data_IF_062265530122
#
_entry.id   IF_062265530122
#
_cell.length_a   1.000
_cell.length_b   1.000
_cell.length_c   1.000
_cell.angle_alpha   90.00
_cell.angle_beta   90.00
_cell.angle_gamma   90.00
#
_symmetry.space_group_name_H-M   'P 1'
#
loop_
_entity.id
_entity.type
_entity.pdbx_description
1 polymer ?
#
# COMPACT_ATOMS: atom_id res chain seq x y z
N UNK A 1 45.00 -15.15 -2.31
CA UNK A 1 43.21 -14.64 -3.21
C UNK A 1 42.81 -14.15 -2.61
N UNK A 2 41.96 -12.88 -3.10
CA UNK A 2 41.65 -12.00 -2.52
C UNK A 2 40.17 -12.53 -2.36
N UNK A 3 39.17 -12.06 -1.16
CA UNK A 3 37.86 -12.83 -1.42
C UNK A 3 36.94 -12.18 -2.69
N UNK A 4 37.38 -10.90 -3.16
CA UNK A 4 36.86 -10.42 -4.39
C UNK A 4 37.23 -11.73 -5.53
N UNK A 5 38.20 -12.29 -5.92
CA UNK A 5 38.24 -13.58 -6.77
C UNK A 5 37.45 -14.74 -6.44
N UNK A 6 37.19 -14.71 -4.72
CA UNK A 6 35.94 -16.23 -5.03
C UNK A 6 34.85 -16.08 -5.10
N UNK A 7 33.95 -14.59 -4.75
CA UNK A 7 32.86 -14.04 -5.40
C UNK A 7 32.62 -14.06 -6.93
N UNK A 8 33.42 -13.78 -7.73
CA UNK A 8 33.51 -13.69 -8.91
C UNK A 8 33.40 -15.23 -9.63
N UNK A 9 34.20 -16.13 -8.88
CA UNK A 9 34.71 -17.73 -9.39
C UNK A 9 33.00 -17.84 -9.17
N UNK A 10 32.36 -17.58 -7.64
CA UNK A 10 31.04 -18.02 -7.55
C UNK A 10 30.34 -17.88 -8.55
N UNK A 11 30.09 -16.35 -8.86
CA UNK A 11 28.93 -16.29 -9.92
C UNK A 11 29.23 -16.72 -11.21
N UNK A 12 30.58 -17.20 -11.95
CA UNK A 12 30.74 -17.58 -12.66
C UNK A 12 30.10 -19.19 -13.35
N UNK A 13 30.49 -19.90 -11.64
CA UNK A 13 30.27 -21.30 -11.98
C UNK A 13 28.64 -21.19 -11.57
N UNK A 14 27.87 -19.95 -11.11
CA UNK A 14 26.19 -20.50 -11.14
C UNK A 14 25.50 -19.91 -12.50
N UNK A 15 26.15 -18.87 -13.13
CA UNK A 15 26.34 -18.76 -14.44
C UNK A 15 26.36 -19.96 -15.58
N UNK A 16 27.09 -20.59 -15.50
CA UNK A 16 27.45 -21.77 -16.01
C UNK A 16 26.66 -22.86 -16.17
N UNK A 17 26.29 -23.11 -14.58
CA UNK A 17 25.14 -23.75 -14.21
C UNK A 17 23.65 -23.67 -14.51
N UNK A 18 23.14 -21.84 -14.75
CA UNK A 18 22.08 -21.82 -15.25
C UNK A 18 21.99 -21.72 -16.68
N UNK A 19 23.01 -21.80 -17.17
CA UNK A 19 22.71 -22.31 -18.62
C UNK A 19 22.88 -23.42 -19.40
N UNK A 20 23.53 -24.18 -18.17
CA UNK A 20 23.64 -25.89 -18.20
C UNK A 20 21.93 -26.22 -17.97
N UNK A 21 21.31 -25.49 -17.55
CA UNK A 21 20.24 -26.14 -16.33
C UNK A 21 19.03 -25.97 -17.76
N UNK A 22 18.50 -27.38 -18.86
CA UNK A 22 17.21 -27.14 -19.39
C UNK A 22 16.02 -27.05 -18.81
N UNK A 23 15.14 -26.37 -18.69
CA UNK A 23 13.47 -26.55 -17.59
C UNK A 23 13.16 -27.23 -18.45
N UNK A 24 12.26 -28.99 -17.76
CA UNK A 24 11.56 -29.67 -18.41
C UNK A 24 9.99 -29.11 -18.37
N UNK A 25 9.74 -28.15 -19.74
CA UNK A 25 8.70 -27.68 -20.47
C UNK A 25 7.69 -28.58 -20.25
N UNK A 26 7.88 -30.09 -21.02
CA UNK A 26 6.39 -30.81 -20.65
C UNK A 26 6.34 -31.31 -19.51
N UNK A 27 6.78 -31.29 -18.35
CA UNK A 27 6.57 -31.15 -17.16
C UNK A 27 6.06 -29.95 -16.53
N UNK A 28 6.65 -28.81 -16.61
CA UNK A 28 5.80 -27.40 -16.42
C UNK A 28 4.87 -27.15 -16.78
N UNK A 29 4.38 -27.67 -18.07
CA UNK A 29 3.16 -27.78 -18.56
C UNK A 29 2.31 -28.18 -18.61
N UNK A 30 2.43 -29.99 -18.37
CA UNK A 30 1.48 -30.53 -17.49
C UNK A 30 1.23 -30.25 -16.19
N UNK A 31 1.75 -29.75 -15.19
CA UNK A 31 1.51 -29.10 -14.06
C UNK A 31 0.82 -27.64 -14.23
N UNK A 32 0.86 -26.74 -14.80
CA UNK A 32 0.24 -25.54 -15.56
C UNK A 32 -1.31 -26.30 -15.67
N UNK A 33 -1.70 -27.20 -16.78
CA UNK A 33 -2.80 -27.83 -16.81
C UNK A 33 -3.37 -28.37 -16.37
N UNK A 34 -2.87 -29.28 -15.34
CA UNK A 34 -3.12 -29.70 -14.06
C UNK A 34 -4.08 -29.10 -13.00
N UNK A 35 -3.40 -27.82 -13.12
CA UNK A 35 -3.88 -26.72 -11.99
C UNK A 35 -5.10 -25.69 -12.92
N UNK A 36 -5.48 -25.27 -14.01
CA UNK A 36 -6.18 -24.97 -14.49
C UNK A 36 -7.79 -25.68 -14.83
N UNK A 37 -6.92 -27.31 -14.54
CA UNK A 37 -8.49 -28.13 -14.53
C UNK A 37 -8.68 -28.65 -13.51
N UNK A 38 -7.64 -28.45 -12.72
CA UNK A 38 -8.55 -28.13 -11.03
C UNK A 38 -9.62 -26.49 -10.41
N UNK A 39 -8.77 -25.73 -11.71
CA UNK A 39 -9.74 -24.49 -11.18
C UNK A 39 -10.63 -24.70 -11.66
N UNK A 40 -10.85 -25.42 -13.30
CA UNK A 40 -12.11 -25.50 -14.23
C UNK A 40 -13.00 -26.25 -13.70
N UNK A 41 -12.43 -27.27 -12.97
CA UNK A 41 -13.34 -28.48 -12.47
C UNK A 41 -13.86 -28.09 -11.03
N UNK A 42 -13.38 -27.06 -10.36
CA UNK A 42 -13.24 -26.31 -9.19
C UNK A 42 -14.91 -25.63 -8.52
N UNK A 43 -16.08 -26.14 -9.74
CA UNK A 43 -17.16 -26.07 -8.93
C UNK A 43 -17.91 -27.33 -8.76
N UNK A 44 -17.23 -28.83 -8.90
CA UNK A 44 -17.44 -29.64 -8.08
C UNK A 44 -17.64 -29.81 -6.57
N UNK A 45 -19.42 -29.65 -6.26
CA UNK A 45 -19.70 -29.44 -5.37
C UNK A 45 -19.52 -30.26 -4.23
N UNK A 46 -18.64 -30.37 -3.31
CA UNK A 46 -17.92 -31.16 -2.15
C UNK A 46 -19.66 -30.98 -1.64
N UNK A 47 -20.22 -31.84 -0.94
CA UNK A 47 -21.60 -32.08 -0.32
C UNK A 47 -20.91 -31.95 1.28
N UNK A 48 -20.98 -30.95 1.78
CA UNK A 48 -21.35 -31.41 3.14
C UNK A 48 -21.87 -32.58 3.76
N UNK A 49 -21.43 -32.93 5.17
CA UNK A 49 -21.59 -34.98 5.62
C UNK A 49 -23.08 -34.07 5.95
N UNK A 50 -24.17 -34.92 5.58
CA UNK A 50 -25.23 -35.05 6.14
C UNK A 50 -25.65 -35.36 7.08
N UNK A 51 -26.15 -34.23 8.05
CA UNK A 51 -26.78 -34.92 9.80
C UNK A 51 -26.86 -33.35 10.36
N UNK A 52 -27.29 -32.50 10.20
CA UNK A 52 -27.73 -31.23 10.60
C UNK A 52 -28.29 -30.05 10.19
N UNK A 53 -28.83 -30.16 8.94
CA UNK A 53 -30.01 -29.62 8.51
C UNK A 53 -31.32 -30.00 8.31
N UNK A 54 -31.95 -30.35 8.66
CA UNK A 54 -33.18 -30.95 8.31
C UNK A 54 -34.82 -30.06 9.33
N UNK A 55 -34.22 -28.61 9.52
CA UNK A 55 -36.00 -27.81 9.86
C UNK A 55 -35.32 -26.24 9.33
N UNK A 56 -35.70 -25.85 7.81
CA UNK A 56 -36.11 -24.62 7.77
C UNK A 56 -36.86 -25.07 6.14
N UNK A 57 -38.12 -25.86 6.09
CA UNK A 57 -38.95 -26.06 4.96
C UNK A 57 -39.98 -25.67 4.94
N UNK A 58 -40.31 -24.33 4.68
CA UNK A 58 -41.89 -23.94 4.97
C UNK A 58 -42.09 -22.09 4.47
N UNK A 59 -42.79 -22.20 3.43
CA UNK A 59 -43.08 -21.07 2.01
C UNK A 59 -41.72 -20.22 1.74
N UNK A 60 -42.02 -20.36 -0.25
CA UNK A 60 -42.80 -20.06 -0.86
C UNK A 60 -43.12 -20.34 -2.09
N UNK A 61 -44.30 -21.35 -2.58
CA UNK A 61 -44.04 -21.75 -4.24
C UNK A 61 -44.63 -20.75 -4.80
N UNK A 62 -44.61 -20.53 -5.77
CA UNK A 62 -45.01 -19.84 -7.34
C UNK A 62 -44.36 -18.61 -7.36
N UNK A 63 -43.29 -19.26 -8.54
CA UNK A 63 -43.22 -18.66 -10.12
C UNK A 63 -42.79 -20.03 -11.33
N UNK A 64 -43.22 -20.95 -11.01
CA UNK A 64 -42.83 -22.14 -12.52
C UNK A 64 -43.86 -21.38 -13.57
N UNK A 65 -42.55 -20.95 -14.59
CA UNK A 65 -43.46 -21.23 -15.92
C UNK A 65 -43.26 -19.72 -16.86
N UNK A 66 -42.55 -19.98 -17.91
CA UNK A 66 -42.14 -19.09 -18.86
C UNK A 66 -41.00 -18.92 -18.84
N UNK A 67 -40.12 -19.07 -20.71
CA UNK A 67 -38.80 -19.57 -21.06
C UNK A 67 -38.09 -20.57 -21.02
N UNK A 68 -38.60 -21.82 -21.33
CA UNK A 68 -37.76 -23.37 -21.57
C UNK A 68 -38.17 -23.45 -22.99
N UNK A 69 -37.59 -22.15 -24.15
CA UNK A 69 -37.92 -22.59 -25.49
C UNK A 69 -36.80 -21.14 -25.84
N UNK A 70 -35.65 -21.87 -26.77
CA UNK A 70 -34.74 -21.10 -27.39
C UNK A 70 -33.39 -20.75 -26.85
N UNK A 71 -32.81 -22.03 -27.31
CA UNK A 71 -31.47 -22.24 -27.32
C UNK A 71 -30.46 -23.34 -27.98
N UNK A 72 -30.86 -23.80 -29.09
CA UNK A 72 -30.10 -24.74 -29.29
C UNK A 72 -30.52 -25.08 -30.94
N UNK A 73 -29.77 -24.02 -31.59
CA UNK A 73 -28.83 -24.23 -32.86
C UNK A 73 -28.34 -22.86 -33.16
N UNK A 74 -26.74 -22.78 -33.70
CA UNK A 74 -26.23 -22.68 -34.21
C UNK A 74 -24.65 -22.83 -34.13
N UNK A 75 -24.26 -24.18 -34.23
CA UNK A 75 -22.69 -24.58 -34.66
C UNK A 75 -22.21 -23.92 -36.08
N UNK A 76 -21.11 -23.52 -36.23
CA UNK A 76 -20.46 -23.55 -37.53
C UNK A 76 -19.99 -21.60 -37.94
N UNK A 77 -18.89 -21.33 -38.03
CA UNK A 77 -17.99 -20.42 -38.74
C UNK A 77 -17.92 -19.04 -37.84
N UNK A 78 -16.85 -19.24 -37.43
CA UNK A 78 -15.51 -18.59 -38.03
C UNK A 78 -14.69 -18.84 -37.50
N UNK A 79 -13.07 -18.63 -38.48
CA UNK A 79 -12.07 -19.68 -38.95
C UNK A 79 -11.09 -19.59 -37.74
N UNK A 80 -10.14 -20.17 -38.01
CA UNK A 80 -8.76 -20.37 -37.49
C UNK A 80 -8.07 -19.12 -37.59
N UNK A 81 -7.32 -17.90 -36.87
CA UNK A 81 -6.83 -16.38 -36.72
C UNK A 81 -5.90 -17.38 -35.75
N UNK A 82 -4.53 -17.20 -36.40
CA UNK A 82 -3.51 -17.37 -34.97
C UNK A 82 -3.40 -16.41 -34.05
N UNK A 83 -3.19 -17.00 -32.52
CA UNK A 83 -3.02 -15.65 -31.89
C UNK A 83 -1.26 -14.87 -32.22
N UNK A 84 -1.64 -14.07 -32.80
CA UNK A 84 0.21 -12.59 -33.03
C UNK A 84 0.68 -13.04 -31.67
N UNK A 85 2.24 -13.51 -31.83
CA UNK A 85 3.12 -13.29 -31.01
C UNK A 85 3.17 -11.63 -30.50
N UNK A 86 2.88 -11.86 -29.20
CA UNK A 86 3.17 -10.78 -28.75
C UNK A 86 4.90 -10.63 -28.25
N UNK A 87 5.60 -10.23 -29.06
CA UNK A 87 7.00 -10.20 -28.58
C UNK A 87 7.23 -8.57 -27.50
N UNK A 88 7.26 -9.49 -26.29
CA UNK A 88 8.17 -8.27 -25.03
C UNK A 88 8.82 -7.64 -25.50
N UNK A 89 9.11 -6.12 -25.84
CA UNK A 89 10.18 -5.14 -26.31
C UNK A 89 11.07 -5.44 -24.61
N UNK A 90 12.32 -6.00 -25.05
CA UNK A 90 13.51 -5.80 -23.70
C UNK A 90 13.78 -4.54 -24.10
N UNK A 91 14.01 -3.61 -23.07
CA UNK A 91 14.66 -2.22 -22.94
C UNK A 91 16.32 -2.38 -22.80
N UNK A 92 17.12 -1.97 -24.01
CA UNK A 92 18.38 -2.02 -23.96
C UNK A 92 18.82 -1.44 -23.01
N UNK A 93 20.51 -2.15 -22.45
CA UNK A 93 20.80 -2.10 -21.14
C UNK A 93 21.64 -0.49 -21.35
N UNK A 94 21.77 0.32 -20.64
CA UNK A 94 22.03 1.71 -20.11
C UNK A 94 23.65 1.83 -20.83
N UNK A 95 24.41 2.18 -21.15
CA UNK A 95 25.59 2.81 -21.81
C UNK A 95 26.33 3.78 -21.08
N UNK A 96 27.45 3.21 -20.84
CA UNK A 96 28.20 4.36 -19.62
C UNK A 96 28.62 5.77 -20.25
N UNK A 97 28.60 6.52 -19.03
CA UNK A 97 28.85 7.88 -19.15
C UNK A 97 30.61 8.11 -19.87
N UNK A 98 30.94 9.08 -20.48
CA UNK A 98 32.08 9.54 -20.94
C UNK A 98 32.83 10.58 -19.85
N UNK A 99 34.12 10.32 -19.89
CA UNK A 99 34.80 11.50 -19.08
C UNK A 99 34.84 12.66 -19.01
N UNK A 100 35.51 12.97 -17.79
CA UNK A 100 35.81 14.72 -17.19
C UNK A 100 36.96 15.18 -18.13
N UNK A 101 36.37 16.55 -18.18
CA UNK A 101 37.65 17.53 -18.28
C UNK A 101 37.43 18.84 -17.84
N UNK A 102 38.55 19.48 -16.56
CA UNK A 102 38.51 20.51 -16.55
C UNK A 102 37.91 21.96 -16.21
N UNK A 103 37.70 22.31 -14.98
CA UNK A 103 38.75 23.40 -14.17
C UNK A 103 38.21 24.76 -14.53
N UNK A 104 38.70 25.94 -14.15
CA UNK A 104 39.51 26.20 -12.97
C UNK A 104 39.33 27.39 -11.91
N UNK A 105 39.67 27.00 -10.55
CA UNK A 105 40.53 27.46 -9.52
C UNK A 105 39.47 29.19 -8.57
N UNK A 106 39.74 28.92 -6.85
CA UNK A 106 39.04 29.50 -5.94
C UNK A 106 40.18 30.99 -5.69
N UNK A 107 39.07 31.89 -5.45
CA UNK A 107 39.94 32.71 -4.45
C UNK A 107 40.08 32.66 -3.09
N UNK A 108 40.57 32.90 -1.94
CA UNK A 108 40.65 33.22 -0.64
C UNK A 108 40.34 34.69 -0.03
N UNK A 109 40.13 34.47 1.20
CA UNK A 109 40.51 35.60 2.52
C UNK A 109 39.13 36.22 2.28
N UNK A 110 38.71 36.94 3.58
CA UNK A 110 38.75 36.83 5.20
C UNK A 110 37.75 37.78 5.78
N UNK A 111 37.96 37.44 7.01
CA UNK A 111 37.19 38.08 8.01
C UNK A 111 36.52 38.88 8.28
N UNK A 112 35.52 38.36 9.11
CA UNK A 112 34.34 39.75 10.50
C UNK A 112 35.29 40.00 11.02
N UNK A 113 34.77 41.62 11.23
CA UNK A 113 34.75 42.12 12.79
C UNK A 113 33.61 42.49 13.16
N UNK A 114 32.75 41.77 14.36
CA UNK A 114 32.42 42.42 15.45
C UNK A 114 31.35 44.39 15.32
N UNK A 115 30.22 44.34 16.28
CA UNK A 115 29.10 45.58 15.88
C UNK A 115 29.86 46.25 17.07
N UNK A 116 29.58 47.67 17.01
CA UNK A 116 30.24 48.95 17.80
C UNK A 116 28.47 49.39 18.39
N UNK A 117 28.51 49.72 19.99
CA UNK A 117 27.57 50.06 20.13
C UNK A 117 27.54 51.99 19.98
N UNK A 118 26.09 52.50 19.82
CA UNK A 118 25.99 53.69 19.75
C UNK A 118 24.37 54.36 20.56
N UNK A 119 24.08 55.11 21.33
CA UNK A 119 22.93 55.31 21.60
C UNK A 119 22.81 56.55 21.45
N UNK A 120 20.96 56.76 20.99
CA UNK A 120 20.63 58.10 21.21
C UNK A 120 18.81 57.63 20.97
N UNK A 121 18.22 58.00 22.22
CA UNK A 121 17.01 58.57 22.56
C UNK A 121 17.52 60.05 23.15
N UNK A 122 16.27 61.06 22.61
CA UNK A 122 14.70 60.79 23.10
C UNK A 122 13.54 61.18 22.46
N UNK A 123 12.47 60.71 22.98
CA UNK A 123 11.00 61.02 23.13
C UNK A 123 10.14 61.37 22.09
N UNK A 124 9.29 61.09 21.86
CA UNK A 124 7.82 61.87 21.20
C UNK A 124 6.61 60.84 21.16
N UNK A 125 5.67 60.11 22.38
CA UNK A 125 4.50 59.43 22.18
C UNK A 125 3.57 61.05 21.53
N UNK A 126 2.66 60.54 20.89
CA UNK A 126 1.25 59.80 21.83
C UNK A 126 0.67 58.45 20.79
N UNK A 127 0.17 57.57 21.48
CA UNK A 127 -0.68 56.80 21.27
C UNK A 127 -1.92 56.79 19.99
N UNK A 128 -1.66 55.01 20.16
CA UNK A 128 -2.76 54.21 18.98
C UNK A 128 -2.53 53.05 19.13
N UNK A 129 -3.07 51.96 20.06
CA UNK A 129 -3.40 50.76 20.03
C UNK A 129 -2.73 49.76 19.67
N UNK A 130 -1.78 48.58 19.70
CA UNK A 130 -1.63 47.78 19.12
C UNK A 130 -2.82 46.41 19.01
N UNK A 131 -3.16 46.22 17.70
CA UNK A 131 -3.55 44.89 17.11
C UNK A 131 -3.13 43.86 17.43
N UNK A 132 -4.08 43.18 18.30
CA UNK A 132 -3.63 41.65 19.00
C UNK A 132 -2.94 40.90 17.36
N UNK A 133 -1.66 40.53 17.31
CA UNK A 133 -0.98 39.91 16.88
C UNK A 133 -1.97 38.03 17.10
N UNK A 134 -2.39 37.72 16.00
CA UNK A 134 -3.00 36.11 16.31
C UNK A 134 -1.94 34.91 16.65
N UNK A 135 -1.94 34.50 17.89
CA UNK A 135 -0.89 33.93 18.52
C UNK A 135 -0.70 32.43 17.45
N UNK A 136 0.22 32.12 17.57
CA UNK A 136 0.77 30.65 16.89
C UNK A 136 -0.48 29.46 17.45
N UNK A 137 -1.18 29.23 16.76
CA UNK A 137 -1.88 27.92 16.85
C UNK A 137 -1.22 26.74 17.18
N UNK A 138 -0.19 26.45 17.87
CA UNK A 138 -0.16 24.87 18.36
C UNK A 138 -0.58 23.94 17.61
N UNK A 139 -0.42 22.80 16.63
CA UNK A 139 -0.76 21.86 16.07
C UNK A 139 -2.04 21.49 16.89
N UNK A 140 -3.41 21.68 16.25
CA UNK A 140 -4.55 21.11 17.35
C UNK A 140 -4.57 19.82 17.25
N UNK A 141 -3.87 18.85 18.12
CA UNK A 141 -3.85 17.35 18.54
C UNK A 141 -5.27 16.84 17.62
N UNK A 142 -5.26 15.90 17.09
CA UNK A 142 -6.35 15.48 16.00
C UNK A 142 -7.66 15.11 16.52
N UNK A 143 -8.29 14.96 16.47
CA UNK A 143 -9.71 14.76 17.30
C UNK A 143 -9.45 12.98 17.24
N UNK A 144 -9.40 12.89 19.33
CA UNK A 144 -9.74 11.06 19.38
C UNK A 144 -10.98 10.76 19.25
N UNK A 145 -11.76 10.71 18.00
CA UNK A 145 -12.99 9.80 17.72
C UNK A 145 -12.36 8.75 16.71
N UNK A 146 -12.58 7.78 16.83
CA UNK A 146 -12.95 6.76 16.46
C UNK A 146 -13.76 7.19 14.89
N UNK A 147 -13.55 7.70 13.59
CA UNK A 147 -14.61 7.50 12.54
C UNK A 147 -14.02 6.82 11.05
N UNK A 148 -14.59 5.75 11.34
CA UNK A 148 -13.96 4.95 10.13
C UNK A 148 -14.43 5.56 8.71
N UNK A 149 -15.49 7.29 9.21
CA UNK A 149 -16.21 7.40 8.06
C UNK A 149 -15.98 8.50 8.14
N UNK A 150 -15.58 9.68 7.32
CA UNK A 150 -15.85 11.56 7.23
C UNK A 150 -16.02 11.84 5.81
N UNK A 151 -17.64 12.46 5.80
CA UNK A 151 -17.64 12.86 4.57
C UNK A 151 -17.74 11.88 3.37
N UNK A 152 -16.91 11.96 2.18
CA UNK A 152 -16.52 11.24 0.62
C UNK A 152 -15.39 9.92 1.48
N UNK A 153 -14.72 9.83 2.61
CA UNK A 153 -13.58 9.09 3.01
C UNK A 153 -14.53 8.17 3.56
N UNK A 154 -13.96 6.84 3.76
CA UNK A 154 -13.78 5.76 4.48
C UNK A 154 -12.74 4.84 4.55
N UNK A 155 -12.72 4.33 5.85
CA UNK A 155 -11.27 3.39 6.11
C UNK A 155 -11.65 2.41 6.47
N UNK A 156 -10.82 1.07 6.05
CA UNK A 156 -10.92 -0.23 7.43
C UNK A 156 -9.48 -0.34 7.39
N UNK A 157 -9.03 -1.39 8.67
CA UNK A 157 -8.13 -1.82 9.48
C UNK A 157 -7.43 -3.27 9.71
N UNK A 158 -6.74 -3.89 8.93
CA UNK A 158 -7.14 -5.24 9.17
C UNK A 158 -5.75 -6.24 9.18
N UNK A 159 -5.18 -7.15 9.73
CA UNK A 159 -4.08 -8.11 9.95
C UNK A 159 -4.50 -8.84 9.00
N UNK A 160 -3.27 -8.99 7.87
CA UNK A 160 -3.52 -10.13 6.68
C UNK A 160 -3.61 -11.22 7.07
N UNK A 161 -4.90 -12.16 7.08
CA UNK A 161 -4.86 -13.69 7.15
C UNK A 161 -3.61 -14.54 6.86
N UNK A 162 -2.90 -14.35 5.72
CA UNK A 162 -1.73 -15.12 5.54
C UNK A 162 -0.80 -14.75 6.07
N UNK A 163 -0.54 -13.75 7.40
CA UNK A 163 0.62 -13.30 8.32
C UNK A 163 0.44 -15.23 9.39
N UNK A 164 1.56 -15.22 9.65
CA UNK A 164 2.42 -16.11 10.47
C UNK A 164 2.96 -15.73 11.68
N UNK A 165 3.24 -17.03 12.36
CA UNK A 165 4.26 -16.80 13.69
C UNK A 165 5.51 -16.02 13.18
N UNK A 166 5.94 -15.10 12.77
CA UNK A 166 7.31 -14.24 12.49
C UNK A 166 7.15 -13.12 11.88
N UNK A 167 5.97 -13.47 10.87
CA UNK A 167 5.80 -12.26 10.20
C UNK A 167 4.78 -12.03 9.99
N UNK A 168 4.13 -10.73 9.40
CA UNK A 168 2.78 -10.43 9.88
C UNK A 168 2.82 -9.20 8.61
N UNK A 169 1.31 -8.76 8.12
CA UNK A 169 0.85 -7.90 7.15
C UNK A 169 0.11 -6.87 7.54
N UNK A 170 -0.28 -5.42 7.82
CA UNK A 170 -1.62 -4.59 8.35
C UNK A 170 -2.25 -3.88 6.82
N UNK A 171 -2.89 -4.40 6.30
CA UNK A 171 -3.83 -3.87 5.60
C UNK A 171 -4.57 -2.74 5.87
N UNK A 172 -4.84 -1.75 4.91
CA UNK A 172 -5.62 -0.55 5.25
C UNK A 172 -6.44 -0.37 4.01
N UNK A 173 -7.36 -0.01 4.31
CA UNK A 173 -8.00 -0.07 3.00
C UNK A 173 -9.05 1.15 3.18
N UNK A 174 -8.77 2.20 2.10
CA UNK A 174 -9.86 3.81 1.76
C UNK A 174 -10.60 3.42 0.76
N UNK A 175 -11.72 4.13 0.77
CA UNK A 175 -12.88 3.99 0.16
C UNK A 175 -13.06 5.66 -0.03
N UNK A 176 -13.10 6.07 -1.68
CA UNK A 176 -13.13 7.65 -1.56
C UNK A 176 -14.59 7.92 -2.99
N UNK A 177 -15.22 8.43 -2.28
CA UNK A 177 -16.54 8.44 -3.38
C UNK A 177 -16.25 9.75 -4.13
N UNK A 178 -14.87 10.39 -4.08
CA UNK A 178 -15.33 11.72 -4.90
C UNK A 178 -13.63 11.30 -5.41
N UNK A 179 -13.04 12.02 -6.31
CA UNK A 179 -11.57 11.93 -6.65
C UNK A 179 -10.85 12.99 -5.50
N UNK A 180 -9.72 12.67 -5.11
CA UNK A 180 -8.74 13.12 -3.84
C UNK A 180 -7.60 13.88 -4.41
N UNK A 181 -7.19 15.29 -4.59
CA UNK A 181 -5.80 16.09 -4.68
C UNK A 181 -4.74 15.83 -3.84
N UNK A 182 -5.14 15.80 -2.19
CA UNK A 182 -4.30 15.17 -1.49
C UNK A 182 -4.42 14.06 -0.61
N UNK A 183 -3.70 13.21 -0.56
CA UNK A 183 -3.57 11.77 0.50
C UNK A 183 -2.34 11.53 1.33
N UNK A 184 -2.71 11.86 2.48
CA UNK A 184 -1.63 11.12 3.54
C UNK A 184 -2.01 9.79 4.35
N UNK A 185 -1.55 8.65 4.40
CA UNK A 185 -2.04 7.66 5.14
C UNK A 185 -0.56 7.32 6.33
N UNK A 186 -1.13 7.21 7.36
CA UNK A 186 0.05 7.02 8.11
C UNK A 186 -0.55 5.64 9.02
N UNK A 187 -0.03 4.43 9.25
CA UNK A 187 0.08 3.43 9.33
C UNK A 187 1.11 3.32 11.24
N UNK A 188 0.51 3.19 11.88
CA UNK A 188 1.50 2.97 12.93
C UNK A 188 1.21 1.65 13.75
N UNK A 189 2.16 1.03 13.74
CA UNK A 189 2.84 -0.64 14.17
C UNK A 189 3.51 -0.54 15.73
N UNK A 190 2.47 -1.03 16.59
CA UNK A 190 3.25 -0.98 17.81
C UNK A 190 4.22 -1.65 18.15
N UNK A 191 5.28 -1.51 18.89
CA UNK A 191 6.37 -2.41 19.20
C UNK A 191 6.17 -3.41 20.13
N UNK A 192 5.68 -4.22 19.65
CA UNK A 192 5.37 -5.53 20.96
C UNK A 192 6.47 -6.41 20.69
N UNK A 193 8.06 -6.47 20.21
CA UNK A 193 9.48 -7.22 20.59
C UNK A 193 9.45 -7.41 19.13
N UNK A 194 10.51 -7.25 18.43
CA UNK A 194 11.18 -7.33 17.21
C UNK A 194 10.27 -7.19 15.61
N UNK A 195 9.53 -6.29 15.88
CA UNK A 195 8.45 -5.38 14.80
C UNK A 195 9.74 -4.70 13.91
N UNK A 196 10.38 -4.94 13.27
CA UNK A 196 11.09 -4.49 11.88
C UNK A 196 10.14 -4.83 11.03
N UNK A 197 10.50 -3.58 9.79
CA UNK A 197 9.70 -3.27 8.31
C UNK A 197 10.58 -4.47 7.79
N UNK A 198 9.74 -5.51 7.04
CA UNK A 198 10.33 -5.91 5.71
C UNK A 198 9.22 -5.26 4.73
N UNK A 199 8.73 -4.35 4.25
CA UNK A 199 8.59 -3.93 3.31
C UNK A 199 7.25 -3.17 3.17
N UNK A 200 6.75 -2.91 2.07
CA UNK A 200 5.10 -1.30 2.07
C UNK A 200 4.49 -1.80 0.69
N UNK A 201 3.39 -1.79 0.39
CA UNK A 201 3.09 -1.89 -0.85
C UNK A 201 1.41 -0.95 -0.97
N UNK A 202 1.31 -0.29 -1.90
CA UNK A 202 0.01 -0.33 -1.98
C UNK A 202 -0.76 -0.49 -3.81
N UNK A 203 -2.11 -0.55 -4.24
CA UNK A 203 -2.69 -0.47 -5.09
C UNK A 203 -2.49 0.50 -5.92
N UNK A 204 -2.84 1.72 -5.46
CA UNK A 204 -2.32 3.00 -6.26
C UNK A 204 -0.93 2.92 -6.95
N UNK A 205 -0.46 3.94 -8.06
CA UNK A 205 0.44 3.55 -8.43
C UNK A 205 1.78 4.30 -7.78
N UNK A 206 2.77 3.29 -7.97
CA UNK A 206 4.01 4.01 -6.93
C UNK A 206 4.97 5.01 -6.99
N UNK A 207 4.66 5.60 -7.86
CA UNK A 207 5.49 6.80 -8.78
C UNK A 207 4.97 7.99 -8.71
N UNK A 208 3.49 7.77 -8.02
CA UNK A 208 2.21 9.21 -7.42
C UNK A 208 2.86 9.46 -5.90
N UNK A 209 3.38 8.17 -5.24
CA UNK A 209 3.74 8.92 -4.17
C UNK A 209 5.41 8.74 -3.29
N UNK A 210 5.35 9.25 -2.28
CA UNK A 210 6.26 9.35 -1.40
C UNK A 210 6.14 8.52 -0.21
N UNK A 211 7.34 7.54 0.03
CA UNK A 211 6.73 6.93 1.18
C UNK A 211 7.98 6.34 2.31
N UNK A 212 7.45 6.75 3.59
CA UNK A 212 8.65 6.52 4.26
C UNK A 212 8.18 5.40 5.74
N UNK A 213 9.22 4.70 6.63
CA UNK A 213 9.28 3.90 7.36
C UNK A 213 9.75 4.49 8.16
N UNK A 214 9.58 4.85 9.33
CA UNK A 214 10.25 5.12 10.76
C UNK A 214 10.09 4.50 12.13
N UNK A 215 11.11 4.31 12.64
CA UNK A 215 10.66 3.85 14.40
C UNK A 215 10.42 4.99 14.97
N UNK A 216 9.37 5.04 15.94
CA UNK A 216 9.39 6.33 16.70
C UNK A 216 8.24 6.41 17.81
N UNK A 217 8.17 6.77 18.80
CA UNK A 217 7.62 6.30 20.28
C UNK A 217 7.03 5.09 20.12
N UNK A 218 8.19 4.09 20.02
CA UNK A 218 7.58 2.96 20.01
C UNK A 218 6.53 2.27 18.99
N UNK A 219 6.61 2.60 18.03
CA UNK A 219 5.93 2.31 17.00
C UNK A 219 7.17 2.30 15.51
N UNK A 220 6.53 1.27 14.60
CA UNK A 220 7.11 1.14 13.31
C UNK A 220 5.86 2.17 12.65
N UNK A 221 6.32 3.05 11.98
CA UNK A 221 5.18 4.05 11.31
C UNK A 221 5.46 3.97 10.05
N UNK A 222 4.68 3.94 8.85
CA UNK A 222 4.68 3.40 7.56
C UNK A 222 3.95 4.74 6.95
N UNK A 223 4.16 5.64 5.93
CA UNK A 223 3.67 6.64 5.80
C UNK A 223 3.88 7.02 4.44
N UNK A 224 2.72 7.03 3.44
CA UNK A 224 2.36 7.09 2.17
C UNK A 224 2.07 8.88 2.15
N UNK A 225 2.52 9.24 1.12
CA UNK A 225 2.18 11.04 0.73
C UNK A 225 2.24 10.85 -0.83
N UNK A 226 0.46 11.24 -1.41
CA UNK A 226 0.56 11.89 -2.67
C UNK A 226 1.32 12.99 -3.28
N UNK A 227 2.18 12.70 -4.09
CA UNK A 227 3.15 14.20 -4.55
C UNK A 227 2.19 14.94 -5.11
N UNK A 228 2.51 16.39 -5.14
CA UNK A 228 1.82 16.98 -5.66
C UNK A 228 1.38 16.97 -7.37
N UNK A 229 0.35 17.74 -7.48
CA UNK A 229 -0.15 17.33 -8.71
C UNK A 229 -0.61 16.40 -9.02
N UNK A 230 -0.93 15.34 -8.39
CA UNK A 230 -1.10 13.95 -8.38
C UNK A 230 -2.39 13.94 -7.80
N UNK A 231 -3.53 12.97 -8.54
CA UNK A 231 -4.75 12.66 -7.88
C UNK A 231 -4.98 10.90 -7.31
N UNK A 232 -6.07 10.99 -6.48
CA UNK A 232 -6.09 9.88 -6.28
C UNK A 232 -7.78 9.53 -6.83
N UNK A 233 -7.72 8.62 -7.59
CA UNK A 233 -9.73 8.21 -8.16
C UNK A 233 -10.55 7.83 -7.19
N UNK A 234 -12.05 8.67 -7.41
CA UNK A 234 -12.98 7.44 -6.73
C UNK A 234 -13.09 6.42 -6.82
N UNK A 235 -13.00 5.26 -5.87
CA UNK A 235 -12.82 4.38 -5.81
C UNK A 235 -12.53 3.89 -4.16
N UNK A 236 -11.91 2.00 -4.24
CA UNK A 236 -11.32 1.51 -3.34
C UNK A 236 -10.16 1.15 -3.55
N UNK A 237 -9.17 1.59 -2.83
CA UNK A 237 -7.49 1.59 -2.83
C UNK A 237 -6.84 0.75 -1.44
N UNK A 238 -5.79 -0.02 -1.55
CA UNK A 238 -5.13 -1.01 -0.53
C UNK A 238 -4.13 -0.02 -0.16
N UNK A 239 -3.27 0.06 1.33
CA UNK A 239 -2.34 0.08 1.59
C UNK A 239 -1.76 -0.59 2.57
N UNK A 240 -0.44 -1.22 2.50
CA UNK A 240 0.10 -2.29 3.54
C UNK A 240 1.23 -1.91 3.62
N UNK A 241 1.47 -2.43 4.97
CA UNK A 241 2.73 -2.27 5.91
C UNK A 241 2.85 -3.66 6.20
N UNK A 242 4.58 -4.25 5.94
CA UNK A 242 4.67 -5.43 6.20
C UNK A 242 6.05 -5.54 7.17
N UNK A 243 6.11 -6.39 8.00
CA UNK A 243 7.04 -6.57 9.47
C UNK A 243 7.58 -7.82 9.38
N UNK A 244 8.54 -8.10 9.99
CA UNK A 244 8.98 -9.26 10.89
C UNK A 244 8.20 -8.94 12.59
N UNK A 245 8.18 -9.46 13.70
CA UNK A 245 7.95 -9.87 14.67
C UNK A 245 8.15 -10.94 15.76
N UNK A 246 8.47 -11.32 17.05
CA UNK A 246 8.55 -11.83 17.82
C UNK A 246 8.11 -13.14 17.45
N UNK A 247 8.51 -14.58 17.99
CA UNK A 247 7.32 -15.44 17.65
C UNK A 247 6.49 -15.76 18.32
N UNK A 248 5.11 -16.19 17.25
CA UNK A 248 4.03 -16.53 18.35
C UNK A 248 2.78 -15.81 18.34
N UNK A 249 2.69 -15.54 17.20
CA UNK A 249 1.55 -14.28 16.67
C UNK A 249 1.73 -12.84 17.78
N UNK A 250 1.38 -11.77 16.83
CA UNK A 250 1.59 -10.34 17.89
C UNK A 250 0.43 -9.98 18.11
N UNK A 251 0.24 -8.98 18.92
CA UNK A 251 -0.84 -8.32 19.38
C UNK A 251 -1.09 -7.04 18.78
N UNK A 252 -2.18 -6.80 17.62
CA UNK A 252 -2.20 -5.44 16.92
C UNK A 252 -3.07 -4.77 17.80
N UNK A 253 -3.56 -4.74 19.00
CA UNK A 253 -4.88 -4.23 19.19
C UNK A 253 -3.92 -2.78 19.43
N UNK A 254 -2.74 -2.85 19.62
CA UNK A 254 -2.52 -0.64 19.59
C UNK A 254 -2.03 -0.83 18.62
N UNK A 255 -2.23 -1.24 17.40
CA UNK A 255 -1.82 -0.32 16.06
C UNK A 255 -3.44 0.52 15.89
N UNK A 256 -2.86 0.94 14.81
CA UNK A 256 -3.76 2.65 14.90
C UNK A 256 -3.21 2.81 13.10
N UNK A 257 -4.12 3.34 12.28
CA UNK A 257 -3.90 4.33 11.52
C UNK A 257 -4.30 5.99 11.60
N UNK A 258 -4.46 6.70 10.77
CA UNK A 258 -5.10 7.96 10.23
C UNK A 258 -4.51 7.79 9.05
N UNK A 259 -5.66 8.25 8.06
CA UNK A 259 -6.01 8.80 6.59
C UNK A 259 -6.39 10.43 6.67
N UNK A 260 -5.60 10.98 5.75
CA UNK A 260 -6.20 12.67 6.00
C UNK A 260 -6.22 12.53 4.26
N UNK A 261 -7.16 12.68 3.54
CA UNK A 261 -7.51 13.42 2.11
C UNK A 261 -8.14 14.79 1.66
N UNK A 262 -7.56 15.47 0.86
CA UNK A 262 -8.79 16.65 0.26
C UNK A 262 -9.49 16.55 -1.04
N UNK A 263 -10.50 16.80 -0.79
CA UNK A 263 -11.16 17.06 -2.41
C UNK A 263 -12.29 18.47 -2.17
N UNK A 264 -12.53 18.79 -3.34
CA UNK A 264 -13.20 20.15 -2.86
C UNK A 264 -13.17 21.56 -2.44
N UNK A 265 -11.77 21.33 -2.13
CA UNK A 265 -10.99 22.56 -1.35
C UNK A 265 -11.64 22.10 0.13
N UNK A 266 -11.69 21.41 0.82
CA UNK A 266 -11.51 20.94 1.95
C UNK A 266 -11.21 19.19 2.75
N UNK A 267 -10.77 19.64 3.58
CA UNK A 267 -9.71 18.33 4.12
C UNK A 267 -10.72 17.53 4.82
N UNK A 268 -10.74 15.88 4.80
CA UNK A 268 -11.25 15.08 5.40
C UNK A 268 -10.43 14.01 6.19
N UNK A 269 -10.53 13.58 7.53
CA UNK A 269 -9.78 12.77 8.11
C UNK A 269 -10.41 11.23 8.75
N UNK A 270 -10.11 10.44 8.40
CA UNK A 270 -10.93 9.13 8.88
C UNK A 270 -9.70 8.16 9.73
N UNK A 271 -9.43 7.23 10.88
CA UNK A 271 -9.08 7.05 11.84
C UNK A 271 -9.58 5.28 12.02
N UNK A 272 -8.11 4.73 12.38
CA UNK A 272 -8.96 3.24 12.92
C UNK A 272 -8.02 2.66 13.36
N UNK A 273 -8.27 1.05 13.75
CA UNK A 273 -7.13 -0.13 14.43
C UNK A 273 -7.52 -1.23 14.05
N UNK A 274 -7.20 -2.39 14.44
CA UNK A 274 -7.13 -3.47 13.97
C UNK A 274 -7.19 -4.49 14.77
N UNK A 275 -8.58 -3.65 15.73
CA UNK A 275 -9.01 -4.93 16.50
C UNK A 275 -9.66 -5.76 15.67
N UNK A 276 -10.41 -6.91 15.82
CA UNK A 276 -10.91 -7.67 14.97
C UNK A 276 -12.94 -6.80 15.44
N UNK A 277 -13.29 -6.78 14.14
CA UNK A 277 -14.52 -6.43 14.04
C UNK A 277 -15.70 -7.69 14.86
N UNK A 278 -16.12 -7.53 15.50
CA UNK A 278 -17.55 -8.54 16.30
C UNK A 278 -18.27 -8.82 15.73
N UNK A 279 -18.52 -9.65 14.46
CA UNK A 279 -19.49 -9.79 14.22
C UNK A 279 -20.14 -10.07 14.77
N UNK A 280 -21.13 -9.95 15.99
CA UNK A 280 -22.28 -9.97 17.03
C UNK A 280 -22.88 -8.92 17.00
N UNK A 281 -23.78 -8.37 16.19
CA UNK A 281 -25.02 -7.38 16.19
C UNK A 281 -25.76 -7.34 15.60
N UNK A 282 -27.12 -8.57 15.43
CA UNK A 282 -27.99 -8.75 14.95
C UNK A 282 -28.71 -9.47 15.61
N UNK A 283 -29.48 -9.84 16.94
CA UNK A 283 -30.51 -10.31 17.61
C UNK A 283 -31.52 -9.56 17.38
N UNK A 284 -32.77 -10.28 17.25
CA UNK A 284 -34.16 -10.43 17.49
C UNK A 284 -35.03 -11.62 16.48
#
# INVERSE_FOLDING_TARGET
>A
MRQQDVHEELRARLHEAAEAHEPDRARILARVERGMAASRTGHRAVRPPVLGWFRVAGATAAVAGVLAVGGYAVASAVKDEPPARQTVAVSPTPTEPPDRTEAPAPPVRSADPTPGKGAGEPSRTPDASPSRTPGATAPAEPPAARAEQDGPLWSDGSVDPHSNDFWAQSNLTLKTSEPLSSLTVALKVAQTGGVTSTGAWRSLPEQDFTQSVREKDGFVVYTWTLKEGRTVPAGQWVFAGQYDHARGGRDAGADSYVMTGATGGRTYAVTGNFAAHDSSGGDS
#
